data_IF_848305318422
#
_entry.id   IF_848305318422
#
_cell.length_a   1.000
_cell.length_b   1.000
_cell.length_c   1.000
_cell.angle_alpha   90.00
_cell.angle_beta   90.00
_cell.angle_gamma   90.00
#
_symmetry.space_group_name_H-M   'P 1'
#
loop_
_entity.id
_entity.type
_entity.pdbx_description
1 polymer ?
#
# COMPACT_ATOMS: atom_id res chain seq x y z
N UNK A 1 0.12 17.19 9.09
CA UNK A 1 1.23 17.24 7.76
C UNK A 1 1.10 18.48 6.77
N UNK A 2 2.47 19.15 6.85
CA UNK A 2 2.60 20.16 6.04
C UNK A 2 3.16 20.49 4.42
N UNK A 3 1.57 19.81 3.95
CA UNK A 3 0.98 19.65 2.18
C UNK A 3 -0.40 20.05 1.98
N UNK A 4 0.35 20.51 0.78
CA UNK A 4 -1.31 20.73 0.23
C UNK A 4 -1.62 19.23 -0.83
N UNK A 5 -2.52 19.65 -1.57
CA UNK A 5 -3.42 18.33 -2.56
C UNK A 5 -3.52 16.94 -1.88
N UNK A 6 -3.24 15.67 -2.42
CA UNK A 6 -3.86 14.33 -2.09
C UNK A 6 -2.60 13.53 -1.22
N UNK A 7 -2.93 13.81 0.05
CA UNK A 7 -1.62 13.30 1.13
C UNK A 7 -1.75 11.58 0.90
N UNK A 8 -2.32 10.98 -0.32
CA UNK A 8 -2.63 9.08 0.06
C UNK A 8 -1.10 8.69 -0.60
N UNK A 9 -0.71 9.29 -1.79
CA UNK A 9 0.99 8.58 -1.32
C UNK A 9 2.37 8.79 -0.54
N UNK A 10 1.75 9.97 0.15
CA UNK A 10 2.83 10.07 1.71
C UNK A 10 2.16 8.50 2.74
N UNK A 11 0.98 8.86 2.82
CA UNK A 11 0.11 7.50 3.83
C UNK A 11 0.57 6.29 3.05
N UNK A 12 0.31 5.70 2.21
CA UNK A 12 0.26 4.46 1.42
C UNK A 12 1.84 4.14 1.44
N UNK A 13 2.73 5.04 1.55
CA UNK A 13 3.89 4.45 1.83
C UNK A 13 4.87 4.94 3.28
N UNK A 14 4.33 4.96 4.00
CA UNK A 14 4.36 5.52 5.25
C UNK A 14 5.21 4.37 5.90
N UNK A 15 6.35 4.64 6.21
CA UNK A 15 7.19 4.04 7.46
C UNK A 15 7.17 3.10 8.11
N UNK A 16 7.89 1.96 8.46
CA UNK A 16 7.50 1.46 9.78
C UNK A 16 7.93 2.45 10.83
N UNK A 17 7.29 3.34 11.62
CA UNK A 17 7.35 4.52 12.36
C UNK A 17 5.85 4.46 12.84
N UNK A 18 5.50 4.55 14.35
CA UNK A 18 4.54 5.35 14.73
C UNK A 18 3.45 6.26 14.19
N UNK A 19 2.09 5.92 13.74
CA UNK A 19 1.54 7.41 13.21
C UNK A 19 1.30 8.07 14.37
N UNK A 20 1.59 9.34 14.55
CA UNK A 20 1.82 9.85 15.82
C UNK A 20 0.47 10.92 16.10
N UNK A 21 0.62 11.92 14.95
CA UNK A 21 -0.85 12.72 14.52
C UNK A 21 -0.73 13.39 12.71
N UNK A 22 -1.81 13.41 12.77
CA UNK A 22 -2.33 14.01 11.25
C UNK A 22 -3.02 15.53 12.08
N UNK A 23 -2.60 16.50 11.70
CA UNK A 23 -2.74 17.87 11.08
C UNK A 23 -3.14 18.53 10.09
N UNK A 24 -3.88 19.20 10.22
CA UNK A 24 -4.70 20.25 8.87
C UNK A 24 -5.23 19.32 8.02
N UNK A 25 -5.96 18.14 8.32
CA UNK A 25 -7.14 17.86 7.73
C UNK A 25 -8.42 18.29 7.26
N UNK A 26 -8.46 19.32 8.10
CA UNK A 26 -9.59 19.87 7.72
C UNK A 26 -9.57 21.29 7.36
N UNK A 27 -8.34 21.60 6.21
CA UNK A 27 -7.53 22.41 5.62
C UNK A 27 -8.63 22.24 4.12
N UNK A 28 -8.98 23.36 3.49
CA UNK A 28 -9.74 22.90 1.99
C UNK A 28 -8.76 22.55 1.32
N UNK A 29 -7.36 22.70 1.24
CA UNK A 29 -6.72 22.19 0.27
C UNK A 29 -5.81 21.13 0.43
N UNK A 30 -6.32 20.15 1.75
CA UNK A 30 -6.40 18.95 1.60
C UNK A 30 -7.43 17.55 0.85
N UNK A 31 -7.10 16.78 -0.09
CA UNK A 31 -7.58 15.72 -0.55
C UNK A 31 -8.45 14.97 0.75
N UNK A 32 -9.41 14.21 0.21
CA UNK A 32 -10.08 13.12 1.81
C UNK A 32 -8.77 12.16 1.40
N UNK A 33 -8.95 11.39 2.20
CA UNK A 33 -8.09 10.48 2.76
C UNK A 33 -8.51 9.00 1.57
N UNK A 34 -9.42 8.75 1.70
CA UNK A 34 -10.29 7.91 0.68
C UNK A 34 -11.27 8.73 -0.11
N UNK A 35 -10.84 8.27 -1.84
CA UNK A 35 -11.58 8.93 -2.42
C UNK A 35 -13.00 8.23 -2.82
N UNK A 36 -14.15 10.07 -3.29
CA UNK A 36 -15.34 9.27 -3.06
C UNK A 36 -16.25 9.45 -1.08
N UNK A 37 -15.37 9.75 -0.75
CA UNK A 37 -15.73 10.39 0.80
C UNK A 37 -15.32 11.35 0.65
N UNK A 38 -16.06 12.28 1.73
CA UNK A 38 -15.94 13.68 2.45
C UNK A 38 -14.72 13.44 3.49
N UNK A 39 -13.70 14.44 3.51
CA UNK A 39 -12.55 14.33 4.66
C UNK A 39 -12.52 13.76 5.54
N UNK A 40 -13.58 14.53 6.41
CA UNK A 40 -14.29 14.09 7.76
C UNK A 40 -14.69 12.09 7.91
N UNK A 41 -15.54 11.69 7.14
CA UNK A 41 -15.91 10.28 6.58
C UNK A 41 -14.80 9.64 6.35
N UNK A 42 -13.51 10.38 5.58
CA UNK A 42 -12.63 9.35 5.22
C UNK A 42 -11.28 8.94 6.13
N UNK A 43 -11.34 10.14 7.22
CA UNK A 43 -10.67 10.16 8.78
C UNK A 43 -11.26 9.00 9.34
N UNK A 44 -12.73 9.27 9.70
CA UNK A 44 -13.46 8.51 10.47
C UNK A 44 -13.20 6.97 10.05
N UNK A 45 -13.07 6.74 8.91
CA UNK A 45 -12.96 5.34 8.13
C UNK A 45 -11.75 4.73 8.43
N UNK A 46 -10.75 5.39 8.43
CA UNK A 46 -8.78 4.89 9.05
C UNK A 46 -8.91 4.46 10.53
N UNK A 47 -10.21 5.52 11.54
CA UNK A 47 -9.99 5.79 12.90
C UNK A 47 -10.76 4.29 13.34
N UNK A 48 -11.70 3.50 12.50
CA UNK A 48 -11.95 2.65 12.37
C UNK A 48 -10.91 1.36 12.44
N UNK A 49 -10.30 1.36 11.93
CA UNK A 49 -8.85 0.39 11.88
C UNK A 49 -8.08 0.50 12.82
N UNK A 50 -7.18 2.17 13.05
CA UNK A 50 -6.87 2.31 14.01
C UNK A 50 -7.31 1.54 15.32
N UNK A 51 -8.89 1.85 15.73
CA UNK A 51 -9.60 1.37 17.06
C UNK A 51 -9.12 -0.14 17.27
N UNK A 52 -8.62 -1.04 16.12
CA UNK A 52 -8.96 -2.59 16.17
C UNK A 52 -6.74 -2.69 16.45
N UNK A 53 -5.88 -2.08 15.73
CA UNK A 53 -4.53 -2.25 15.71
C UNK A 53 -4.10 -0.90 15.61
N UNK A 54 -3.68 -0.04 16.12
CA UNK A 54 -3.21 1.13 16.60
C UNK A 54 -1.62 1.11 16.06
N UNK A 55 -0.92 -0.32 16.92
CA UNK A 55 0.42 -0.34 16.03
C UNK A 55 0.80 -0.98 15.09
N UNK A 56 -0.25 -1.06 13.69
CA UNK A 56 0.13 -1.47 12.84
C UNK A 56 -0.74 -0.53 11.48
N UNK A 57 -1.29 0.73 11.92
CA UNK A 57 -2.04 1.58 11.13
C UNK A 57 -1.32 2.29 10.25
N UNK A 58 -1.45 2.61 9.06
CA UNK A 58 -0.75 3.10 7.99
C UNK A 58 0.52 2.72 7.71
N UNK A 59 0.88 1.17 8.25
CA UNK A 59 2.64 0.53 8.08
C UNK A 59 2.12 -0.19 6.89
N UNK A 60 3.17 0.48 6.13
CA UNK A 60 3.95 -0.69 5.00
C UNK A 60 4.09 -2.22 5.05
N UNK A 61 3.63 -2.56 4.69
CA UNK A 61 3.90 -4.10 4.65
C UNK A 61 4.04 -4.47 2.62
N UNK A 62 5.32 -5.61 2.86
CA UNK A 62 4.94 -5.49 0.88
C UNK A 62 5.01 -6.92 0.70
N UNK A 63 4.10 -7.30 -0.36
CA UNK A 63 3.83 -8.38 -0.78
C UNK A 63 4.59 -8.64 -2.22
N UNK A 64 4.97 -9.69 -2.54
CA UNK A 64 5.31 -10.44 -4.12
C UNK A 64 5.11 -11.38 -4.61
N UNK A 65 3.64 -11.55 -5.41
CA UNK A 65 2.74 -12.76 -6.16
C UNK A 65 3.58 -13.23 -7.24
N UNK A 66 4.67 -13.82 -7.45
CA UNK A 66 5.74 -14.24 -8.35
C UNK A 66 4.76 -15.07 -9.25
N UNK A 67 4.03 -15.52 -9.15
CA UNK A 67 3.09 -15.88 -10.02
C UNK A 67 2.42 -15.55 -11.03
N UNK A 68 1.94 -14.03 -10.75
CA UNK A 68 1.74 -13.10 -11.64
C UNK A 68 2.35 -12.03 -12.03
N UNK A 69 3.75 -12.09 -11.59
CA UNK A 69 4.49 -11.31 -11.41
C UNK A 69 4.30 -9.82 -11.04
N UNK A 70 3.47 -10.01 -9.85
CA UNK A 70 2.64 -8.74 -9.35
C UNK A 70 3.87 -8.11 -7.80
N UNK A 71 3.47 -6.68 -7.76
CA UNK A 71 4.01 -5.82 -6.28
C UNK A 71 2.74 -5.30 -5.89
N UNK A 72 2.92 -5.86 -4.17
CA UNK A 72 1.85 -5.23 -3.50
C UNK A 72 2.21 -4.64 -2.16
N UNK A 73 1.80 -3.35 -2.25
CA UNK A 73 2.23 -2.11 -1.16
C UNK A 73 0.85 -2.60 -0.30
N UNK A 74 0.85 -2.81 0.82
CA UNK A 74 -0.37 -2.96 1.83
C UNK A 74 -0.02 -1.73 2.96
N UNK A 75 -0.95 -0.75 2.90
CA UNK A 75 -0.79 0.51 4.12
C UNK A 75 -1.80 -0.18 4.98
N UNK A 76 -1.73 -0.95 5.74
CA UNK A 76 -2.78 -1.61 7.00
C UNK A 76 -3.76 -0.40 7.27
N UNK A 77 -4.82 -0.79 7.26
CA UNK A 77 -6.07 0.38 7.70
C UNK A 77 -6.09 1.58 7.06
N UNK A 78 -5.58 1.75 5.60
CA UNK A 78 -5.77 2.88 4.73
C UNK A 78 -5.69 2.55 3.51
N UNK A 79 -4.99 1.83 2.48
CA UNK A 79 -4.65 1.54 1.47
C UNK A 79 -3.80 0.46 0.85
N UNK A 80 -4.21 -0.16 -0.32
CA UNK A 80 -3.59 -1.07 -1.46
C UNK A 80 -3.15 -1.01 -2.50
N UNK A 81 -1.83 -0.58 -2.52
CA UNK A 81 -0.98 -0.42 -4.15
C UNK A 81 -1.02 -1.97 -4.77
N UNK A 82 -1.34 -2.45 -5.80
CA UNK A 82 -1.23 -3.37 -6.47
C UNK A 82 -0.36 -2.52 -7.84
N UNK A 83 1.09 -3.11 -8.11
CA UNK A 83 1.61 -2.92 -9.23
C UNK A 83 1.24 -4.31 -9.91
N UNK A 84 0.67 -4.41 -11.66
CA UNK A 84 0.93 -5.57 -12.16
C UNK A 84 2.46 -5.56 -13.03
N UNK A 85 3.53 -5.82 -11.92
CA UNK A 85 4.36 -5.95 -12.23
C UNK A 85 5.53 -5.91 -11.17
N UNK A 86 6.32 -6.56 -11.56
CA UNK A 86 7.52 -6.66 -9.95
C UNK A 86 8.23 -5.40 -10.03
N UNK A 87 8.30 -4.69 -8.80
CA UNK A 87 8.85 -3.38 -8.04
C UNK A 87 9.74 -3.37 -7.09
N UNK A 88 10.95 -2.76 -7.38
CA UNK A 88 12.08 -3.53 -5.89
C UNK A 88 11.40 -2.48 -4.59
N UNK A 89 11.70 -3.19 -3.29
CA UNK A 89 11.54 -2.67 -2.38
C UNK A 89 11.55 -0.95 -1.93
N UNK A 90 12.88 -0.31 -2.50
CA UNK A 90 13.18 0.78 -2.66
C UNK A 90 12.47 1.63 -3.04
N UNK A 91 11.54 1.10 -4.42
CA UNK A 91 10.99 1.90 -5.10
C UNK A 91 9.53 1.89 -4.67
N UNK A 92 9.27 0.76 -4.34
CA UNK A 92 7.67 0.54 -2.96
C UNK A 92 7.78 1.52 -2.00
N UNK A 93 9.16 1.87 -1.45
CA UNK A 93 9.09 2.34 -0.64
C UNK A 93 8.77 4.29 -0.42
N UNK A 94 9.18 4.71 -1.71
CA UNK A 94 8.94 5.58 -2.11
C UNK A 94 7.80 6.27 -2.38
N UNK A 95 7.68 7.55 -1.82
CA UNK A 95 5.79 7.46 -1.68
C UNK A 95 5.68 8.43 -3.38
N UNK A 96 4.39 8.08 -3.95
CA UNK A 96 4.03 8.56 -4.97
C UNK A 96 3.49 10.48 -4.67
N UNK A 97 4.42 11.18 -5.66
CA UNK A 97 4.19 12.39 -5.33
C UNK A 97 2.57 13.05 -5.55
N UNK A 98 2.12 12.72 -4.64
CA UNK A 98 0.27 13.17 -4.78
C UNK A 98 0.42 14.52 -4.16
N UNK A 99 1.23 14.75 -3.51
CA UNK A 99 0.92 16.42 -2.76
C UNK A 99 1.97 17.29 -3.12
N UNK A 100 2.01 18.32 -2.74
CA UNK A 100 2.42 19.78 -2.94
C UNK A 100 3.12 20.09 -1.51
N UNK A 101 4.26 21.15 -1.70
CA UNK A 101 4.69 21.45 -0.35
C UNK A 101 3.45 22.47 0.13
N UNK A 102 3.45 22.91 1.56
CA UNK A 102 2.36 23.73 2.43
C UNK A 102 2.24 24.77 1.57
N UNK A 103 3.38 25.62 0.96
CA UNK A 103 3.42 26.64 0.20
C UNK A 103 2.96 26.83 -0.63
N UNK A 104 3.10 25.40 -1.69
CA UNK A 104 3.34 25.14 -3.12
C UNK A 104 4.83 25.27 -3.62
N UNK A 105 5.64 25.32 -2.77
CA UNK A 105 7.45 26.09 -3.39
C UNK A 105 7.74 24.59 -4.28
N UNK A 106 8.59 24.77 -5.30
CA UNK A 106 8.87 24.02 -5.82
C UNK A 106 10.19 23.29 -5.43
N UNK A 107 10.50 23.59 -4.12
CA UNK A 107 12.12 23.30 -3.38
C UNK A 107 11.67 21.42 -3.18
N UNK A 108 12.60 20.61 -3.07
CA UNK A 108 12.64 19.48 -3.20
C UNK A 108 12.30 19.44 -1.92
N UNK A 109 11.55 18.37 -1.39
CA UNK A 109 11.08 17.45 -0.47
C UNK A 109 12.46 16.75 0.28
N UNK A 110 12.74 16.57 1.35
CA UNK A 110 13.51 16.08 2.65
C UNK A 110 13.92 14.49 2.09
N UNK A 111 12.71 13.95 1.33
CA UNK A 111 12.80 12.14 1.08
C UNK A 111 12.64 12.38 -0.26
N UNK A 112 13.12 11.50 -0.75
CA UNK A 112 12.49 11.00 -2.27
C UNK A 112 11.00 10.63 -2.63
N UNK A 113 10.60 11.13 -3.89
CA UNK A 113 9.28 11.18 -4.13
C UNK A 113 9.25 10.15 -6.06
N UNK A 114 8.63 9.31 -6.02
CA UNK A 114 8.19 8.93 -6.92
C UNK A 114 7.31 9.85 -7.97
N UNK A 115 7.83 10.17 -9.04
CA UNK A 115 6.46 10.80 -9.90
C UNK A 115 5.08 10.26 -10.31
N UNK A 116 4.45 11.58 -10.00
CA UNK A 116 3.21 10.72 -10.40
C UNK A 116 2.71 10.77 -11.59
N UNK A 117 3.01 9.09 -11.63
CA UNK A 117 2.54 9.18 -13.59
C UNK A 117 1.53 9.91 -14.56
N UNK A 118 1.52 10.28 -15.47
CA UNK A 118 0.15 10.78 -15.90
C UNK A 118 -0.40 9.76 -16.85
N UNK A 119 1.03 8.33 -17.40
CA UNK A 119 -0.01 7.51 -17.94
C UNK A 119 -0.60 6.42 -17.45
N UNK A 120 -1.76 5.86 -17.66
CA UNK A 120 -2.84 5.09 -17.10
C UNK A 120 -2.16 3.45 -16.98
N UNK A 121 -1.17 3.08 -17.38
CA UNK A 121 -0.40 1.95 -17.59
C UNK A 121 0.74 1.82 -16.35
N UNK A 122 1.31 3.09 -16.05
CA UNK A 122 2.24 2.96 -15.25
C UNK A 122 2.20 3.83 -14.10
N UNK A 123 0.71 3.31 -13.00
CA UNK A 123 -0.07 3.83 -11.81
C UNK A 123 -0.64 2.24 -11.34
N UNK A 124 -0.20 2.23 -9.98
CA UNK A 124 -1.12 1.37 -9.43
C UNK A 124 -2.50 1.24 -9.50
N UNK A 125 -3.07 0.17 -9.19
CA UNK A 125 -4.26 -0.07 -8.57
C UNK A 125 -4.54 0.28 -7.59
N UNK A 126 -5.12 0.90 -6.93
CA UNK A 126 -5.52 1.73 -6.01
C UNK A 126 -6.70 0.89 -4.52
N UNK A 127 -6.90 0.39 -3.91
CA UNK A 127 -7.40 -0.57 -3.16
C UNK A 127 -7.91 0.54 -2.07
N UNK A 128 -8.98 0.82 -1.38
CA UNK A 128 -9.64 1.71 0.07
C UNK A 128 -9.99 0.67 0.97
N UNK A 129 -9.74 1.26 2.21
CA UNK A 129 -10.36 0.29 3.14
C UNK A 129 -12.42 0.62 3.13
N UNK A 130 -12.76 -0.87 3.02
CA UNK A 130 -14.00 -1.37 3.06
C UNK A 130 -14.39 -0.98 4.21
N UNK A 131 -14.17 -1.88 4.42
CA UNK A 131 -14.41 -2.64 6.44
C UNK A 131 -13.53 -3.31 7.19
N UNK A 132 -13.99 -3.26 8.76
CA UNK A 132 -12.49 -4.21 9.07
C UNK A 132 -13.74 -4.83 10.69
N UNK A 133 -13.26 -5.91 10.34
CA UNK A 133 -14.03 -7.04 11.37
C UNK A 133 -13.46 -8.49 11.85
N UNK A 134 -13.47 -8.34 13.03
CA UNK A 134 -12.96 -9.41 13.95
C UNK A 134 -13.46 -10.61 13.58
N UNK A 135 -12.37 -11.67 13.32
CA UNK A 135 -13.06 -12.91 13.36
C UNK A 135 -12.70 -13.93 14.74
N UNK A 136 -13.64 -14.92 14.57
CA UNK A 136 -13.82 -15.92 15.56
C UNK A 136 -12.00 -16.24 16.02
N UNK A 137 -11.44 -16.41 15.03
CA UNK A 137 -10.29 -17.21 15.43
C UNK A 137 -8.86 -16.24 16.17
N UNK A 138 -9.38 -14.80 16.56
CA UNK A 138 -8.62 -13.77 16.74
C UNK A 138 -8.35 -12.78 16.05
N UNK A 139 -7.89 -13.35 14.66
CA UNK A 139 -7.43 -12.63 13.76
C UNK A 139 -8.25 -11.20 13.44
N UNK A 140 -8.09 -10.28 12.33
CA UNK A 140 -8.55 -9.40 11.83
C UNK A 140 -8.50 -9.45 10.20
N UNK A 141 -9.90 -9.68 10.32
CA UNK A 141 -10.20 -9.50 8.63
C UNK A 141 -10.29 -7.93 7.97
N UNK A 142 -9.92 -7.20 7.08
CA UNK A 142 -9.74 -5.74 6.29
C UNK A 142 -10.02 -6.17 5.13
N UNK A 143 -10.98 -5.54 4.71
CA UNK A 143 -11.42 -5.46 3.14
C UNK A 143 -11.22 -4.41 2.23
N UNK A 144 -10.58 -3.99 1.55
CA UNK A 144 -10.22 -3.20 0.96
C UNK A 144 -10.92 -3.11 -0.78
N UNK A 145 -11.71 -2.26 -0.71
CA UNK A 145 -12.11 -2.23 -2.50
C UNK A 145 -11.75 -1.27 -3.51
N UNK A 146 -11.56 -1.06 -4.67
CA UNK A 146 -11.48 -0.15 -5.74
C UNK A 146 -12.77 0.90 -5.86
N UNK A 147 -12.25 2.04 -6.05
CA UNK A 147 -13.83 2.77 -6.36
C UNK A 147 -14.01 2.48 -7.87
N UNK A 148 -15.59 2.27 -7.93
CA UNK A 148 -16.46 1.90 -8.76
C UNK A 148 -16.50 3.11 -9.67
N UNK A 149 -15.81 2.76 -11.06
CA UNK A 149 -15.74 3.70 -12.10
C UNK A 149 -14.60 4.08 -12.64
N UNK A 150 -13.55 3.94 -11.64
CA UNK A 150 -11.96 4.39 -12.22
C UNK A 150 -11.18 3.05 -12.93
N UNK A 151 -11.89 2.36 -13.68
CA UNK A 151 -11.87 1.16 -14.35
C UNK A 151 -10.53 1.98 -15.38
N UNK A 152 -9.38 1.10 -15.69
CA UNK A 152 -8.44 2.08 -16.47
C UNK A 152 -9.05 1.09 -17.44
N UNK A 153 -9.87 1.34 -18.37
CA UNK A 153 -10.07 0.34 -20.10
C UNK A 153 -8.70 0.62 -21.24
N UNK A 154 -8.32 1.69 -20.96
CA UNK A 154 -6.79 1.68 -20.94
C UNK A 154 -6.22 1.19 -21.55
N UNK A 155 -5.66 0.18 -20.14
CA UNK A 155 -4.61 -0.64 -19.89
C UNK A 155 -4.94 -2.57 -20.36
N UNK A 156 -6.21 -2.65 -20.75
CA UNK A 156 -6.62 -4.22 -21.00
C UNK A 156 -5.33 -4.69 -21.90
N UNK A 157 -4.68 -4.55 -21.62
CA UNK A 157 -3.03 -5.95 -22.00
C UNK A 157 -3.18 -7.07 -21.14
N UNK A 158 -2.36 -8.09 -21.65
CA UNK A 158 -2.76 -9.82 -21.29
C UNK A 158 -2.09 -9.46 -19.76
N UNK A 159 -1.30 -8.32 -19.39
CA UNK A 159 -0.42 -8.79 -17.90
C UNK A 159 -1.31 -7.57 -17.17
N UNK A 160 -1.72 -6.76 -17.58
CA UNK A 160 -2.86 -5.66 -16.38
C UNK A 160 -4.23 -6.41 -16.24
N UNK A 161 -4.87 -7.07 -17.86
CA UNK A 161 -6.01 -7.63 -17.37
C UNK A 161 -7.08 -8.18 -16.11
N UNK A 162 -5.35 -9.70 -16.07
CA UNK A 162 -5.70 -10.20 -14.54
C UNK A 162 -6.08 -9.41 -13.53
N UNK A 163 -5.29 -8.25 -13.21
CA UNK A 163 -5.21 -6.98 -11.97
C UNK A 163 -6.39 -6.53 -12.17
N UNK A 164 -6.54 -5.66 -13.55
CA UNK A 164 -7.83 -4.96 -13.62
C UNK A 164 -9.36 -5.90 -13.15
N UNK A 165 -9.78 -7.09 -13.35
CA UNK A 165 -10.61 -7.35 -12.98
C UNK A 165 -10.69 -7.97 -11.32
N UNK A 166 -9.65 -7.36 -10.24
CA UNK A 166 -9.75 -7.35 -8.79
C UNK A 166 -10.60 -6.08 -8.46
N UNK A 167 -12.07 -6.78 -8.08
CA UNK A 167 -12.56 -5.30 -7.30
C UNK A 167 -12.31 -5.37 -5.69
N UNK A 168 -11.64 -6.30 -4.88
CA UNK A 168 -11.67 -6.41 -3.65
C UNK A 168 -10.28 -7.15 -3.03
N UNK A 169 -9.70 -6.58 -2.45
CA UNK A 169 -8.89 -7.14 -1.72
C UNK A 169 -8.71 -7.30 -0.25
N UNK A 170 -8.73 -8.73 0.14
CA UNK A 170 -9.19 -9.39 1.55
C UNK A 170 -7.26 -9.22 2.51
N UNK A 171 -7.73 -8.54 3.69
CA UNK A 171 -6.16 -8.82 4.34
C UNK A 171 -6.61 -9.43 5.79
N UNK A 172 -6.22 -10.52 5.61
CA UNK A 172 -5.99 -10.98 7.56
C UNK A 172 -4.85 -10.91 7.66
N UNK A 173 -4.89 -10.42 9.26
CA UNK A 173 -4.01 -9.93 10.35
C UNK A 173 -3.83 -10.48 11.78
N UNK A 174 -2.81 -10.88 12.39
CA UNK A 174 -3.04 -10.66 14.12
C UNK A 174 -2.51 -9.24 14.16
N UNK A 175 -3.04 -8.79 15.43
CA UNK A 175 -2.93 -7.53 16.28
C UNK A 175 -1.32 -7.85 16.30
N UNK A 176 -0.75 -6.46 16.49
CA UNK A 176 0.64 -6.64 15.70
C UNK A 176 0.70 -6.00 17.65
N UNK A 177 1.27 -6.72 18.65
CA UNK A 177 1.58 -6.38 20.00
C UNK A 177 2.59 -5.02 20.19
N UNK A 178 1.77 -4.49 20.87
CA UNK A 178 2.52 -2.98 21.36
C UNK A 178 4.14 -3.04 21.77
N UNK A 179 4.96 -4.11 22.08
CA UNK A 179 6.23 -4.39 22.46
C UNK A 179 7.15 -4.64 21.28
N UNK A 180 6.66 -4.45 20.30
CA UNK A 180 7.65 -4.32 18.83
C UNK A 180 8.11 -2.98 19.09
N UNK A 181 7.37 -2.04 18.94
CA UNK A 181 7.86 -0.28 19.39
C UNK A 181 8.94 -0.14 20.19
N UNK A 182 8.91 -1.60 21.23
CA UNK A 182 10.59 -1.66 21.94
C UNK A 182 12.09 -2.06 21.09
N UNK A 183 11.55 -2.60 20.30
CA UNK A 183 12.37 -3.23 19.30
C UNK A 183 13.03 -2.54 18.34
N UNK A 184 14.11 -2.78 18.06
CA UNK A 184 14.90 -1.89 15.98
C UNK A 184 13.08 -2.42 15.16
N UNK A 185 12.94 -1.22 14.82
CA UNK A 185 11.51 -1.56 13.87
C UNK A 185 11.93 -2.37 12.57
N UNK A 186 11.22 -3.45 12.56
CA UNK A 186 11.44 -4.19 11.51
C UNK A 186 9.81 -4.35 10.30
N UNK A 187 10.13 -4.38 8.99
CA UNK A 187 9.38 -4.23 8.09
C UNK A 187 8.47 -5.35 7.90
N UNK A 188 6.87 -5.32 8.23
CA UNK A 188 6.33 -6.56 7.62
C UNK A 188 5.91 -6.95 6.72
N UNK A 189 6.02 -8.50 6.47
CA UNK A 189 5.71 -8.90 5.23
C UNK A 189 4.46 -9.55 4.47
N UNK A 190 4.08 -9.88 3.55
CA UNK A 190 2.74 -10.40 3.25
C UNK A 190 2.90 -11.66 2.12
N UNK A 191 1.86 -12.66 2.18
CA UNK A 191 1.71 -13.51 1.51
C UNK A 191 0.64 -13.46 0.83
N UNK A 192 0.55 -13.54 -0.24
CA UNK A 192 -0.29 -13.21 -1.50
C UNK A 192 -1.32 -14.86 -1.37
N UNK A 193 -2.73 -15.38 -1.04
CA UNK A 193 -3.02 -16.47 -0.72
C UNK A 193 -3.59 -16.94 -1.82
N UNK A 194 -3.19 -17.72 -2.78
CA UNK A 194 -3.65 -18.48 -4.03
C UNK A 194 -4.35 -19.40 -3.74
N UNK A 195 -6.23 -19.13 -4.24
CA UNK A 195 -6.85 -20.16 -4.11
C UNK A 195 -6.06 -21.10 -5.85
N UNK A 196 -6.77 -22.40 -5.30
CA UNK A 196 -6.26 -23.33 -6.41
C UNK A 196 -7.04 -23.38 -8.05
N UNK A 197 -8.54 -22.49 -7.95
CA UNK A 197 -8.97 -22.35 -9.29
C UNK A 197 -9.24 -20.73 -9.42
N UNK A 198 -7.75 -20.11 -10.05
CA UNK A 198 -7.89 -19.21 -11.25
C UNK A 198 -8.00 -17.73 -10.21
N UNK A 199 -8.11 -16.85 -10.83
CA UNK A 199 -8.29 -15.70 -10.72
C UNK A 199 -9.68 -15.16 -10.25
N UNK A 200 -10.06 -15.28 -8.87
CA UNK A 200 -11.16 -14.78 -8.43
C UNK A 200 -11.24 -13.56 -8.37
N UNK A 201 -12.52 -12.92 -8.37
CA UNK A 201 -12.20 -11.45 -8.54
C UNK A 201 -12.11 -10.66 -7.11
N UNK A 202 -11.58 -11.04 -6.23
CA UNK A 202 -11.71 -11.44 -4.59
C UNK A 202 -9.24 -11.78 -5.00
N UNK A 203 -8.98 -11.05 -3.97
CA UNK A 203 -6.97 -11.35 -3.66
C UNK A 203 -7.99 -11.64 -2.43
N UNK A 204 -6.16 -12.67 -1.64
CA UNK A 204 -6.31 -12.79 -0.20
C UNK A 204 -5.09 -12.75 0.12
N UNK A 205 -4.99 -11.68 0.96
CA UNK A 205 -3.16 -11.61 1.61
C UNK A 205 -3.35 -11.78 3.01
N UNK A 206 -2.09 -12.47 3.57
CA UNK A 206 -2.34 -12.22 5.64
C UNK A 206 -0.70 -11.39 5.56
N UNK A 207 -0.84 -10.77 6.55
CA UNK A 207 0.38 -10.07 6.69
C UNK A 207 1.10 -10.72 8.21
N UNK A 208 2.30 -10.94 8.00
CA UNK A 208 2.98 -11.48 8.90
C UNK A 208 4.46 -10.65 9.29
N UNK A 209 5.61 -11.20 10.15
CA UNK A 209 6.40 -11.06 9.61
C UNK A 209 7.17 -11.45 8.73
N UNK A 210 8.63 -10.56 8.38
CA UNK A 210 9.15 -11.14 7.11
C UNK A 210 10.66 -12.18 7.80
N UNK A 211 10.09 -13.30 6.48
CA UNK A 211 11.25 -14.53 6.74
C UNK A 211 12.81 -13.65 6.48
N UNK A 212 13.34 -14.51 6.84
CA UNK A 212 15.25 -13.90 6.57
C UNK A 212 15.00 -13.76 5.17
N UNK A 213 15.77 -12.80 4.56
CA UNK A 213 15.99 -11.95 3.58
C UNK A 213 14.64 -11.30 2.46
N UNK A 214 13.38 -12.15 2.83
CA UNK A 214 12.46 -11.36 2.65
C UNK A 214 12.49 -9.69 2.91
N UNK A 215 13.37 -9.02 3.68
CA UNK A 215 13.18 -7.75 3.98
C UNK A 215 13.85 -7.13 2.70
N UNK A 216 14.65 -7.90 1.64
CA UNK A 216 15.32 -7.24 1.02
C UNK A 216 14.43 -7.39 -0.61
N UNK A 217 14.40 -7.15 -1.27
CA UNK A 217 13.89 -7.35 -2.69
C UNK A 217 14.22 -8.45 -2.86
N UNK A 218 13.58 -9.38 -3.25
CA UNK A 218 13.52 -10.71 -4.07
C UNK A 218 14.21 -10.53 -5.65
N UNK A 219 14.96 -11.41 -5.72
CA UNK A 219 15.61 -11.23 -7.14
C UNK A 219 14.90 -11.85 -8.14
N UNK A 220 14.47 -10.30 -9.17
CA UNK A 220 13.63 -10.69 -10.19
C UNK A 220 14.29 -9.58 -11.32
N UNK A 221 13.86 -9.81 -12.42
CA UNK A 221 13.85 -9.13 -13.45
C UNK A 221 12.98 -7.91 -13.13
N UNK A 222 12.99 -6.07 -13.25
CA UNK A 222 12.63 -5.34 -12.91
C UNK A 222 11.69 -5.38 -14.41
N UNK A 223 10.99 -4.59 -14.62
CA UNK A 223 9.80 -3.79 -15.75
C UNK A 223 10.53 -3.01 -16.90
N UNK A 224 11.99 -3.09 -16.82
CA UNK A 224 12.76 -2.94 -17.84
C UNK A 224 13.74 -4.21 -18.57
N UNK A 225 13.66 -5.24 -17.73
CA UNK A 225 14.59 -6.39 -18.44
C UNK A 225 15.70 -6.26 -17.60
N UNK A 226 15.80 -5.50 -16.46
CA UNK A 226 17.32 -5.39 -16.22
C UNK A 226 17.43 -6.26 -14.87
N UNK A 227 18.50 -7.21 -14.64
CA UNK A 227 18.83 -8.23 -13.11
C UNK A 227 19.04 -6.58 -12.36
N UNK A 228 17.45 -6.67 -11.39
CA UNK A 228 17.80 -6.05 -9.69
C UNK A 228 18.88 -6.04 -9.34
N UNK A 229 20.14 -5.36 -9.41
CA UNK A 229 21.36 -5.59 -9.12
C UNK A 229 22.06 -6.23 -7.53
N UNK A 230 20.65 -6.15 -7.12
CA UNK A 230 21.15 -6.05 -5.41
C UNK A 230 22.02 -7.41 -4.74
N UNK A 231 22.14 -8.89 -5.32
CA UNK A 231 22.86 -9.88 -5.57
C UNK A 231 24.24 -10.14 -4.94
N UNK A 232 25.15 -9.07 -6.11
CA UNK A 232 26.63 -9.13 -5.79
C UNK A 232 27.11 -8.83 -4.63
N UNK A 233 26.39 -8.24 -3.68
CA UNK A 233 27.32 -7.34 -2.20
C UNK A 233 27.35 -8.01 -1.14
N UNK A 234 26.92 -9.52 -1.17
CA UNK A 234 27.31 -10.40 -0.34
C UNK A 234 28.32 -11.73 0.25
N UNK A 235 29.46 -11.58 -0.03
CA UNK A 235 30.19 -12.65 -0.13
C UNK A 235 31.47 -12.19 1.19
#
# INVERSE_FOLDING_TARGET
MDIQGSPRGLLAAHPVAPLVSLHHLDVYLIHPLIPSMSQFESVKKVIEAYNKDPSRTMQQSLCYDLKRNWSLSVSWGFSIQLYPWLMNARELEMPMQTFKTWKGSKEPFTFSTQPSNVEACKRPIEFYLDQVVDLRNGEILTSYSTIIGETNEQCENQHYRPALALHMVNVTTTILPPQVWRQAPRRQCCDVINDEDGIRSNLHIRIRGCNRGESVTPPFYDKYGEFAYFQRFVR
#
